data_IF_405710213512
#
_entry.id   IF_405710213512
#
_cell.length_a   1.000
_cell.length_b   1.000
_cell.length_c   1.000
_cell.angle_alpha   90.00
_cell.angle_beta   90.00
_cell.angle_gamma   90.00
#
_symmetry.space_group_name_H-M   'P 1'
#
loop_
_entity.id
_entity.type
_entity.pdbx_description
1 polymer ?
#
# COMPACT_ATOMS: atom_id res chain seq x y z
N UNK A 1 -3.82 74.91 23.39
CA UNK A 1 -4.20 73.92 22.28
C UNK A 1 -3.79 72.78 22.65
N UNK A 2 -3.74 71.38 22.83
CA UNK A 2 -3.14 69.95 22.73
C UNK A 2 -3.41 69.78 20.88
N UNK A 3 -2.16 68.95 21.33
CA UNK A 3 -1.81 68.39 18.99
C UNK A 3 -1.83 67.04 19.95
N UNK A 4 -3.19 66.45 19.33
CA UNK A 4 -3.54 65.10 19.04
C UNK A 4 -2.68 64.26 18.30
N UNK A 5 -1.78 63.36 18.63
CA UNK A 5 -1.14 62.57 17.63
C UNK A 5 -1.77 61.19 17.49
N UNK A 6 -2.38 61.07 16.59
CA UNK A 6 -3.26 60.21 16.06
C UNK A 6 -2.27 59.12 15.30
N UNK A 7 -2.28 58.12 16.73
CA UNK A 7 -1.02 56.97 15.38
C UNK A 7 -2.02 55.82 15.20
N UNK A 8 -1.99 55.56 13.83
CA UNK A 8 -2.49 54.52 13.06
C UNK A 8 -2.54 53.34 13.21
N UNK A 9 -3.82 53.16 13.85
CA UNK A 9 -4.22 51.55 14.09
C UNK A 9 -3.80 50.18 12.76
N UNK A 10 -3.31 50.65 12.03
CA UNK A 10 -3.41 50.38 10.47
C UNK A 10 -1.52 49.42 10.77
N UNK A 11 -0.55 49.59 11.41
CA UNK A 11 0.50 49.48 11.11
C UNK A 11 0.58 48.21 12.29
N UNK A 12 0.50 48.25 13.54
CA UNK A 12 0.00 47.39 14.99
C UNK A 12 -0.29 45.72 14.03
N UNK A 13 -1.04 45.84 13.05
CA UNK A 13 -2.14 44.78 12.93
C UNK A 13 -1.25 44.23 11.30
N UNK A 14 -0.78 44.93 10.57
CA UNK A 14 0.22 44.18 9.92
C UNK A 14 1.74 43.46 10.25
N UNK A 15 2.47 43.90 11.76
CA UNK A 15 3.68 43.35 11.66
C UNK A 15 3.26 41.94 12.72
N UNK A 16 1.55 42.07 13.50
CA UNK A 16 1.35 40.66 14.08
C UNK A 16 1.09 39.63 13.33
N UNK A 17 0.58 39.62 12.09
CA UNK A 17 0.33 38.83 10.92
C UNK A 17 2.14 38.29 9.83
N UNK A 18 2.81 38.80 10.08
CA UNK A 18 4.11 38.75 9.30
C UNK A 18 4.76 38.24 10.26
N UNK A 19 4.94 37.94 11.64
CA UNK A 19 5.33 37.49 12.59
C UNK A 19 4.49 36.47 12.50
N UNK A 20 3.79 35.88 12.59
CA UNK A 20 3.00 34.67 12.77
C UNK A 20 3.35 33.98 11.73
N UNK A 21 3.36 34.31 10.74
CA UNK A 21 4.07 33.62 9.21
C UNK A 21 5.62 32.75 9.25
N UNK A 22 6.00 33.86 9.89
CA UNK A 22 7.42 33.57 9.97
C UNK A 22 7.83 32.60 11.07
N UNK A 23 6.98 32.57 12.16
CA UNK A 23 7.08 31.51 13.21
C UNK A 23 6.45 30.26 13.14
N UNK A 24 5.62 30.52 11.97
CA UNK A 24 4.92 28.46 11.41
C UNK A 24 5.94 28.02 10.20
N UNK A 25 6.47 28.62 9.59
CA UNK A 25 7.61 28.46 8.56
C UNK A 25 9.02 27.71 9.43
N UNK A 26 9.32 28.51 10.45
CA UNK A 26 10.55 28.02 11.46
C UNK A 26 10.44 26.90 11.94
N UNK A 27 8.49 26.52 11.97
CA UNK A 27 8.76 25.16 12.66
C UNK A 27 8.87 23.94 12.12
N UNK A 28 7.80 24.03 10.69
CA UNK A 28 8.39 23.47 9.80
C UNK A 28 9.68 22.70 9.02
N UNK A 29 10.59 23.89 9.32
CA UNK A 29 11.92 23.40 8.60
C UNK A 29 12.82 22.99 10.14
N UNK A 30 11.89 22.99 11.57
CA UNK A 30 12.98 22.41 11.88
C UNK A 30 12.92 20.77 12.26
N UNK A 31 11.23 20.54 12.34
CA UNK A 31 10.96 19.34 11.89
C UNK A 31 11.82 18.28 10.44
N UNK A 32 11.57 18.92 9.84
CA UNK A 32 12.36 18.52 8.36
C UNK A 32 14.01 17.73 8.91
N UNK A 33 14.49 19.15 9.44
CA UNK A 33 15.98 18.63 10.29
C UNK A 33 16.23 17.35 11.03
N UNK A 34 15.07 17.69 11.85
CA UNK A 34 14.84 16.50 12.74
C UNK A 34 15.22 14.63 11.63
N UNK A 35 13.93 14.78 10.59
CA UNK A 35 13.90 13.49 10.30
C UNK A 35 15.17 13.51 9.39
N UNK A 36 15.94 14.13 8.45
CA UNK A 36 17.02 13.90 8.33
C UNK A 36 18.25 13.57 8.89
N UNK A 37 18.19 13.62 9.99
CA UNK A 37 19.11 13.55 10.78
C UNK A 37 19.22 12.56 11.33
N UNK A 38 17.51 11.31 12.07
CA UNK A 38 17.26 10.23 12.05
C UNK A 38 17.85 9.46 10.95
N UNK A 39 17.59 9.89 9.50
CA UNK A 39 17.47 9.03 8.45
C UNK A 39 19.25 8.78 8.13
N UNK A 40 19.92 10.12 8.67
CA UNK A 40 21.38 9.48 8.76
C UNK A 40 22.09 8.88 9.31
N UNK A 41 21.55 8.51 10.50
CA UNK A 41 22.22 8.14 11.63
C UNK A 41 21.32 6.81 11.67
N UNK A 42 20.28 6.38 11.22
CA UNK A 42 19.84 5.36 10.95
C UNK A 42 20.75 4.38 9.63
N UNK A 43 21.18 4.97 8.38
CA UNK A 43 21.82 4.74 7.19
C UNK A 43 23.26 4.12 8.18
N UNK A 44 24.03 4.97 8.58
CA UNK A 44 24.69 5.07 9.20
C UNK A 44 25.13 3.55 10.67
N UNK A 45 24.06 3.41 11.23
CA UNK A 45 23.87 2.00 11.83
C UNK A 45 23.92 0.65 10.90
N UNK A 46 22.80 1.02 9.84
CA UNK A 46 22.85 -0.10 9.19
C UNK A 46 24.13 -0.53 7.92
N UNK A 47 24.95 0.41 7.88
CA UNK A 47 25.87 0.53 6.97
C UNK A 47 25.19 0.51 5.11
N UNK A 48 24.60 0.99 4.57
CA UNK A 48 23.96 1.10 3.77
C UNK A 48 22.95 2.11 3.34
N UNK A 49 22.76 2.56 2.04
CA UNK A 49 21.49 3.74 2.10
C UNK A 49 19.94 3.13 2.00
N UNK A 50 19.68 2.34 3.09
CA UNK A 50 18.65 1.31 3.37
C UNK A 50 17.00 2.27 3.87
N UNK A 51 17.16 3.60 4.36
CA UNK A 51 16.15 4.03 4.43
C UNK A 51 15.00 5.20 3.14
N UNK A 52 14.22 4.35 3.04
CA UNK A 52 13.13 5.22 2.32
C UNK A 52 12.74 6.68 3.04
N UNK A 53 11.89 6.65 3.85
CA UNK A 53 11.19 7.58 4.70
C UNK A 53 11.55 7.10 6.16
N UNK A 54 11.27 8.66 7.07
CA UNK A 54 11.46 9.35 8.28
C UNK A 54 10.30 9.88 8.51
N UNK A 55 9.29 9.50 9.50
CA UNK A 55 8.30 10.63 9.24
C UNK A 55 8.38 10.59 11.08
N UNK A 56 8.25 11.99 11.50
CA UNK A 56 7.80 11.80 13.36
C UNK A 56 6.51 10.92 13.43
N UNK A 57 6.37 10.77 14.31
CA UNK A 57 4.93 10.03 14.97
C UNK A 57 4.31 11.16 16.06
N UNK A 58 2.93 10.89 16.38
CA UNK A 58 2.41 11.65 17.63
C UNK A 58 2.62 10.71 18.95
N UNK A 59 3.45 9.56 18.80
CA UNK A 59 3.69 8.53 19.71
C UNK A 59 4.65 8.92 20.32
N UNK A 60 4.85 9.76 22.07
CA UNK A 60 6.22 9.64 22.73
C UNK A 60 7.39 10.20 21.61
N UNK A 61 7.49 10.90 21.26
CA UNK A 61 8.33 11.78 20.45
C UNK A 61 9.30 10.87 19.61
N UNK A 62 8.45 9.88 19.08
CA UNK A 62 8.99 8.70 17.67
C UNK A 62 8.73 9.14 16.45
N UNK A 63 10.29 8.69 15.99
CA UNK A 63 10.45 8.50 15.22
C UNK A 63 9.93 7.23 13.82
N UNK A 64 9.04 7.06 12.93
CA UNK A 64 9.03 6.44 12.13
C UNK A 64 9.86 6.17 10.54
N UNK A 65 10.62 5.06 10.80
CA UNK A 65 11.45 4.70 9.81
C UNK A 65 11.26 3.41 9.01
N UNK A 66 10.86 3.78 7.60
CA UNK A 66 10.73 2.51 6.38
C UNK A 66 11.75 2.38 6.07
N UNK A 67 11.79 1.28 5.71
CA UNK A 67 13.54 1.09 4.73
C UNK A 67 12.89 0.59 3.33
N UNK A 68 13.88 0.43 2.24
CA UNK A 68 12.91 0.26 1.35
C UNK A 68 13.14 -1.59 1.17
N UNK A 69 13.21 -2.32 1.75
CA UNK A 69 12.40 -3.33 1.69
C UNK A 69 11.22 -3.85 2.23
N UNK A 70 10.17 -2.53 2.79
CA UNK A 70 9.30 -2.10 3.28
C UNK A 70 8.74 -2.94 4.38
N UNK A 71 10.08 -2.78 5.37
CA UNK A 71 10.08 -3.04 7.09
C UNK A 71 9.93 -1.92 7.30
N UNK A 72 8.96 -1.49 8.77
CA UNK A 72 8.99 -0.67 9.24
C UNK A 72 9.39 -0.22 10.66
N UNK A 73 10.34 0.19 11.14
CA UNK A 73 10.88 0.34 12.52
C UNK A 73 10.10 1.55 13.46
N UNK A 74 10.54 1.98 14.43
CA UNK A 74 10.53 2.76 15.39
C UNK A 74 11.98 3.27 16.26
N UNK A 75 12.18 4.84 16.48
CA UNK A 75 13.38 5.13 17.20
C UNK A 75 13.57 6.48 17.67
N UNK A 76 14.19 7.08 18.14
CA UNK A 76 13.93 8.59 18.86
C UNK A 76 15.04 9.10 17.59
N UNK A 77 14.61 11.07 18.10
CA UNK A 77 15.88 11.52 17.43
C UNK A 77 17.06 11.82 17.43
N UNK A 78 17.74 10.80 18.39
CA UNK A 78 19.04 10.29 18.54
C UNK A 78 19.29 9.18 18.07
N UNK A 79 18.60 8.27 17.37
CA UNK A 79 18.69 6.90 17.31
C UNK A 79 19.16 6.13 17.70
N UNK A 80 19.10 6.20 19.69
CA UNK A 80 19.62 5.53 20.87
C UNK A 80 19.31 4.09 20.43
N UNK A 81 18.18 3.81 20.34
CA UNK A 81 17.65 2.45 19.83
C UNK A 81 16.61 2.16 19.18
N UNK A 82 15.84 1.01 18.49
CA UNK A 82 15.57 0.35 17.34
C UNK A 82 14.25 -0.25 17.83
N UNK A 83 12.81 0.07 18.10
CA UNK A 83 11.97 -0.61 18.48
C UNK A 83 11.12 -1.86 16.84
N UNK A 84 11.30 -2.80 16.90
CA UNK A 84 10.81 -3.59 15.66
C UNK A 84 9.50 -4.56 16.11
N UNK A 85 8.53 -3.58 15.95
CA UNK A 85 7.00 -4.05 16.84
C UNK A 85 6.31 -3.22 16.17
N UNK A 86 4.83 -3.20 17.29
CA UNK A 86 3.96 -2.46 16.83
C UNK A 86 3.41 -1.36 18.14
N UNK A 87 2.97 -0.27 17.45
CA UNK A 87 2.17 0.92 18.67
C UNK A 87 1.05 0.11 18.91
N UNK A 88 0.24 0.18 19.59
CA UNK A 88 -1.36 0.25 19.75
C UNK A 88 -1.71 1.54 20.38
N UNK A 89 -2.15 2.14 19.62
CA UNK A 89 -2.96 2.83 20.58
C UNK A 89 -4.49 2.49 21.76
N UNK A 90 -4.02 3.04 23.09
CA UNK A 90 -4.63 2.00 23.72
C UNK A 90 -6.40 2.93 24.12
N UNK A 91 -6.61 4.16 23.41
CA UNK A 91 -7.98 4.50 23.60
C UNK A 91 -9.05 4.34 22.52
N UNK A 92 -8.24 4.20 21.33
CA UNK A 92 -8.82 3.39 20.08
C UNK A 92 -8.56 1.88 19.50
N UNK A 93 -7.75 1.49 20.83
CA UNK A 93 -7.64 -0.02 20.36
C UNK A 93 -7.27 -0.45 19.20
N UNK A 94 -6.32 0.34 18.43
CA UNK A 94 -5.88 0.40 17.24
C UNK A 94 -4.63 -0.23 17.23
N UNK A 95 -4.05 -0.89 16.27
CA UNK A 95 -2.47 -1.30 15.29
C UNK A 95 -2.83 -0.56 14.32
N UNK A 96 -1.71 1.04 15.35
CA UNK A 96 -1.01 1.87 14.34
C UNK A 96 -0.31 1.71 13.55
N UNK A 97 0.71 1.07 13.58
CA UNK A 97 1.43 0.28 12.92
C UNK A 97 1.02 -0.85 11.55
N UNK A 98 0.35 -1.73 11.83
CA UNK A 98 -0.49 -2.42 10.64
C UNK A 98 -1.10 -1.77 10.31
N UNK A 99 -1.95 -0.28 10.68
CA UNK A 99 -2.62 0.54 10.12
C UNK A 99 -1.78 0.85 8.81
N UNK A 100 -0.90 1.61 9.31
CA UNK A 100 0.57 2.21 8.22
C UNK A 100 1.33 1.42 7.19
N UNK A 101 1.48 0.06 7.80
CA UNK A 101 1.98 -1.22 6.66
C UNK A 101 0.93 -1.00 5.67
N UNK A 102 -0.24 -1.36 6.14
CA UNK A 102 -1.36 -1.24 4.98
C UNK A 102 -1.78 -0.02 4.41
N UNK A 103 -1.20 0.73 4.15
CA UNK A 103 -1.23 2.41 3.45
C UNK A 103 0.02 2.28 3.08
N UNK A 104 0.94 1.63 3.26
CA UNK A 104 2.57 1.68 2.62
C UNK A 104 2.61 0.47 1.36
N UNK A 105 1.70 -0.73 1.76
CA UNK A 105 1.75 -1.52 0.78
C UNK A 105 0.22 -1.31 -0.14
N UNK A 106 -0.25 -0.12 0.24
CA UNK A 106 -1.67 0.00 -0.90
C UNK A 106 -1.22 0.09 -2.20
N UNK A 107 -1.47 -0.34 -3.16
CA UNK A 107 -1.30 -0.01 -4.47
C UNK A 107 -2.73 0.88 -5.37
N UNK A 108 -2.40 1.58 -6.32
CA UNK A 108 -3.67 2.18 -6.52
C UNK A 108 -4.30 1.43 -7.90
N UNK A 109 -5.53 1.08 -7.04
CA UNK A 109 -6.61 0.14 -7.70
C UNK A 109 -6.66 0.29 -9.58
N UNK A 110 -6.71 1.72 -9.82
CA UNK A 110 -6.63 2.11 -10.98
C UNK A 110 -5.68 1.83 -11.89
N UNK A 111 -4.46 1.84 -11.52
CA UNK A 111 -2.91 1.20 -12.31
C UNK A 111 -3.13 -0.16 -12.52
N UNK A 112 -3.84 -0.92 -11.95
CA UNK A 112 -4.24 -2.46 -12.06
C UNK A 112 -4.61 -3.07 -13.67
N UNK A 113 -3.16 -3.36 -14.42
CA UNK A 113 -3.66 -3.99 -15.61
C UNK A 113 -4.61 -5.04 -15.73
N UNK A 114 -5.95 -4.24 -15.75
CA UNK A 114 -7.22 -5.30 -16.21
C UNK A 114 -7.69 -6.16 -17.51
N UNK A 115 -6.84 -5.43 -18.47
CA UNK A 115 -6.60 -6.60 -19.69
C UNK A 115 -5.84 -7.82 -19.60
N UNK A 116 -4.82 -7.93 -18.57
CA UNK A 116 -4.48 -8.91 -18.17
C UNK A 116 -4.86 -10.19 -16.91
N UNK A 117 -6.13 -9.33 -16.86
CA UNK A 117 -6.62 -10.71 -15.85
C UNK A 117 -7.50 -11.29 -16.22
N UNK A 118 -8.24 -12.55 -15.83
CA UNK A 118 -9.25 -12.83 -16.13
C UNK A 118 -10.35 -12.20 -15.27
N UNK A 119 -11.34 -11.98 -16.78
CA UNK A 119 -12.52 -11.13 -15.99
C UNK A 119 -13.69 -12.28 -15.78
N UNK A 120 -14.84 -11.92 -14.43
CA UNK A 120 -15.45 -12.50 -14.74
C UNK A 120 -16.64 -11.26 -13.80
N UNK A 121 -17.70 -11.73 -14.50
CA UNK A 121 -18.81 -10.39 -14.64
C UNK A 121 -20.16 -11.33 -13.93
N UNK A 122 -20.46 -10.96 -12.59
CA UNK A 122 -21.43 -11.68 -11.91
C UNK A 122 -23.01 -10.46 -11.75
N UNK A 123 -24.24 -10.61 -12.19
CA UNK A 123 -25.14 -10.07 -12.15
C UNK A 123 -24.75 -8.52 -12.45
N UNK A 124 -25.29 -7.06 -11.82
CA UNK A 124 -24.79 -6.18 -12.69
C UNK A 124 -23.11 -5.87 -12.65
N UNK A 125 -22.69 -6.86 -11.83
CA UNK A 125 -21.13 -6.13 -11.77
C UNK A 125 -20.41 -5.05 -11.04
N UNK A 126 -21.40 -4.46 -9.71
CA UNK A 126 -21.01 -3.00 -9.43
C UNK A 126 -19.65 -2.76 -8.63
N UNK A 127 -19.65 -3.92 -7.99
CA UNK A 127 -18.74 -3.96 -6.47
C UNK A 127 -17.18 -4.86 -8.02
N UNK A 128 -16.21 -4.16 -7.68
CA UNK A 128 -14.55 -5.04 -8.15
C UNK A 128 -14.27 -5.44 -7.03
N UNK A 129 -13.57 -6.51 -7.62
CA UNK A 129 -12.62 -7.32 -7.07
C UNK A 129 -11.05 -7.14 -8.04
N UNK A 130 -9.95 -7.18 -7.65
CA UNK A 130 -8.92 -7.72 -7.99
C UNK A 130 -8.02 -8.64 -7.13
N UNK A 131 -7.90 -9.92 -8.16
CA UNK A 131 -6.89 -11.03 -7.23
C UNK A 131 -5.44 -11.23 -7.44
N UNK A 132 -4.66 -12.07 -6.94
CA UNK A 132 -3.81 -12.82 -7.67
C UNK A 132 -3.64 -14.07 -7.35
N UNK A 133 -3.88 -14.93 -8.33
CA UNK A 133 -4.13 -16.28 -7.69
C UNK A 133 -3.38 -17.49 -8.17
N UNK A 134 -2.72 -18.12 -7.68
CA UNK A 134 -2.19 -19.50 -8.01
C UNK A 134 -3.24 -20.65 -7.92
N UNK A 135 -3.40 -21.52 -9.69
CA UNK A 135 -3.62 -22.32 -9.52
C UNK A 135 -4.23 -23.68 -8.69
N UNK A 136 -2.63 -23.98 -7.95
CA UNK A 136 -2.91 -24.81 -7.03
C UNK A 136 -2.91 -24.67 -5.64
N UNK A 137 -3.44 -23.37 -5.26
CA UNK A 137 -2.93 -22.57 -3.84
C UNK A 137 -4.74 -23.00 -3.34
N UNK A 138 -4.71 -23.90 -2.11
CA UNK A 138 -5.91 -24.38 -1.62
C UNK A 138 -6.77 -23.17 -0.66
N UNK A 139 -6.11 -22.31 -0.64
CA UNK A 139 -6.82 -20.85 0.03
C UNK A 139 -7.14 -20.38 -0.91
N UNK A 140 -6.43 -20.10 -2.64
CA UNK A 140 -7.09 -19.68 -3.52
C UNK A 140 -8.18 -20.18 -4.01
N UNK A 141 -8.45 -21.59 -4.07
CA UNK A 141 -9.40 -21.63 -4.32
C UNK A 141 -10.76 -22.03 -3.40
N UNK A 142 -10.64 -22.01 -2.00
CA UNK A 142 -11.45 -21.62 -0.97
C UNK A 142 -12.18 -20.16 -1.21
N UNK A 143 -11.30 -18.93 -1.56
CA UNK A 143 -11.24 -17.80 -2.01
C UNK A 143 -12.10 -18.34 -3.18
N UNK A 144 -12.17 -18.64 -4.55
CA UNK A 144 -12.75 -18.53 -5.50
C UNK A 144 -14.16 -19.25 -4.82
N UNK A 145 -14.40 -20.91 -4.13
CA UNK A 145 -15.92 -20.66 -3.51
C UNK A 145 -17.02 -19.77 -3.43
N UNK A 146 -15.74 -18.83 -2.18
CA UNK A 146 -16.65 -17.57 -1.64
C UNK A 146 -17.13 -16.89 -2.81
N UNK A 147 -16.11 -16.44 -3.39
CA UNK A 147 -16.89 -15.45 -4.24
C UNK A 147 -17.59 -16.18 -5.43
N UNK A 148 -18.00 -17.41 -5.92
CA UNK A 148 -18.96 -17.95 -6.79
C UNK A 148 -20.32 -17.36 -6.08
N UNK A 149 -20.27 -17.77 -4.89
CA UNK A 149 -21.63 -17.17 -3.85
C UNK A 149 -21.84 -15.82 -3.92
N UNK A 150 -21.07 -14.64 -4.35
CA UNK A 150 -21.41 -13.32 -4.52
C UNK A 150 -21.95 -12.96 -6.18
N UNK A 151 -23.01 -11.71 -5.43
CA UNK A 151 -23.79 -11.61 -6.78
C UNK A 151 -23.39 -9.74 -7.08
N UNK A 152 -23.46 -9.44 -8.13
CA UNK A 152 -23.14 -8.49 -8.02
C UNK A 152 -21.64 -7.60 -7.81
N UNK A 153 -20.89 -8.48 -8.98
CA UNK A 153 -19.58 -8.37 -8.80
C UNK A 153 -18.57 -8.36 -10.00
N UNK A 154 -17.95 -7.64 -10.14
CA UNK A 154 -16.79 -8.20 -11.39
C UNK A 154 -15.09 -8.45 -10.36
N UNK A 155 -14.99 -9.73 -11.00
CA UNK A 155 -13.45 -10.31 -10.09
C UNK A 155 -12.73 -10.44 -11.84
N UNK A 156 -11.17 -9.66 -11.35
CA UNK A 156 -10.35 -9.60 -12.54
C UNK A 156 -9.32 -10.41 -11.07
N UNK A 157 -9.09 -11.87 -11.79
CA UNK A 157 -7.95 -12.84 -11.30
C UNK A 157 -7.25 -12.49 -12.02
N UNK A 158 -5.61 -12.40 -11.96
CA UNK A 158 -4.32 -12.45 -12.09
C UNK A 158 -3.84 -13.62 -11.82
N UNK A 159 -4.02 -14.32 -12.88
CA UNK A 159 -3.11 -15.78 -13.05
C UNK A 159 -1.61 -15.70 -12.15
N UNK A 160 -0.99 -15.75 -10.71
CA UNK A 160 -0.20 -15.96 -10.11
C UNK A 160 1.32 -17.32 -10.07
N UNK A 161 0.51 -17.90 -10.89
CA UNK A 161 1.60 -19.71 -10.60
C UNK A 161 3.13 -19.37 -10.29
N UNK A 162 3.06 -19.01 -8.96
CA UNK A 162 4.60 -19.33 -8.10
C UNK A 162 4.68 -20.86 -7.29
N UNK A 163 3.61 -21.43 -7.39
CA UNK A 163 4.16 -22.57 -6.56
C UNK A 163 4.30 -23.65 -7.00
N UNK A 164 4.02 -24.41 -8.58
CA UNK A 164 5.12 -25.30 -9.13
C UNK A 164 4.81 -25.26 -10.83
N UNK A 165 5.64 -25.53 -11.10
CA UNK A 165 5.05 -26.15 -12.92
C UNK A 165 4.32 -26.30 -13.57
N UNK A 166 3.09 -27.16 -12.66
CA UNK A 166 2.24 -27.36 -12.77
C UNK A 166 0.84 -26.81 -12.64
N UNK A 167 1.36 -25.26 -11.78
CA UNK A 167 0.65 -24.13 -11.96
C UNK A 167 0.78 -23.09 -12.90
N UNK A 168 2.10 -23.27 -13.35
CA UNK A 168 2.17 -22.36 -14.53
C UNK A 168 1.45 -23.50 -15.69
N UNK A 169 1.45 -24.41 -16.00
CA UNK A 169 0.82 -25.02 -17.05
C UNK A 169 -0.74 -25.01 -17.00
N UNK A 170 -1.49 -24.98 -15.81
CA UNK A 170 -2.82 -24.59 -15.59
C UNK A 170 -3.38 -22.85 -15.69
N UNK A 171 -2.32 -22.26 -15.16
CA UNK A 171 -2.66 -20.91 -16.02
C UNK A 171 -2.07 -20.75 -17.36
N UNK A 172 -1.64 -20.82 -18.07
CA UNK A 172 -1.28 -20.60 -19.26
C UNK A 172 -2.87 -21.50 -20.24
N UNK A 173 -2.96 -22.75 -19.58
CA UNK A 173 -4.38 -23.44 -20.26
C UNK A 173 -5.50 -22.58 -20.33
N UNK A 174 -5.55 -22.04 -18.85
CA UNK A 174 -6.81 -21.31 -18.45
C UNK A 174 -6.88 -19.81 -18.97
N UNK A 175 -5.69 -19.16 -19.63
CA UNK A 175 -5.66 -17.98 -20.09
C UNK A 175 -5.36 -18.33 -22.19
N UNK A 176 -5.30 -19.26 -22.08
CA UNK A 176 -5.48 -19.28 -23.37
C UNK A 176 -6.67 -20.66 -23.61
N UNK A 177 -7.84 -20.48 -23.04
CA UNK A 177 -9.18 -20.76 -23.04
C UNK A 177 -9.66 -19.84 -23.89
N UNK A 178 -10.78 -20.32 -24.66
CA UNK A 178 -12.09 -19.85 -25.17
C UNK A 178 -12.86 -18.89 -24.08
N UNK A 179 -13.12 -19.22 -23.14
CA UNK A 179 -13.78 -18.54 -22.24
C UNK A 179 -12.94 -18.88 -20.69
N UNK A 180 -12.04 -18.08 -20.84
CA UNK A 180 -11.26 -17.84 -19.25
C UNK A 180 -11.50 -17.46 -18.22
N UNK A 181 -12.78 -17.02 -17.93
CA UNK A 181 -13.68 -17.00 -16.34
C UNK A 181 -14.33 -18.63 -16.45
N UNK A 182 -14.80 -19.02 -17.52
CA UNK A 182 -15.57 -20.00 -17.67
C UNK A 182 -14.16 -21.26 -17.08
N UNK A 183 -13.43 -21.69 -17.59
CA UNK A 183 -12.07 -22.42 -17.21
C UNK A 183 -11.33 -22.29 -15.76
N UNK A 184 -11.65 -20.74 -15.75
CA UNK A 184 -11.00 -20.19 -14.28
C UNK A 184 -11.97 -21.27 -13.18
N UNK A 185 -13.21 -20.46 -13.52
CA UNK A 185 -14.21 -20.94 -12.54
C UNK A 185 -14.25 -22.36 -12.42
N UNK A 186 -14.51 -23.53 -13.32
CA UNK A 186 -14.85 -24.73 -13.60
C UNK A 186 -13.38 -25.04 -12.19
N UNK A 187 -12.59 -24.42 -12.42
CA UNK A 187 -10.94 -25.62 -11.61
C UNK A 187 -11.62 -25.30 -10.52
N UNK A 188 -11.29 -23.78 -10.07
CA UNK A 188 -10.84 -23.57 -8.68
C UNK A 188 -12.55 -24.21 -7.81
N UNK A 189 -13.73 -23.83 -8.45
CA UNK A 189 -14.63 -24.29 -7.84
C UNK A 189 -15.28 -25.96 -7.53
N UNK A 190 -15.20 -26.10 -8.98
CA UNK A 190 -15.56 -27.74 -9.25
C UNK A 190 -14.40 -28.62 -9.68
N UNK A 191 -13.25 -28.18 -9.24
CA UNK A 191 -12.05 -29.45 -9.78
C UNK A 191 -11.86 -29.38 -11.03
N UNK A 192 -12.43 -29.40 -12.19
CA UNK A 192 -12.36 -29.69 -13.41
C UNK A 192 -11.45 -29.04 -13.99
N UNK A 193 -10.15 -29.82 -14.63
CA UNK A 193 -8.90 -29.43 -15.08
C UNK A 193 -8.97 -28.34 -16.11
N UNK A 194 -8.19 -27.52 -16.26
CA UNK A 194 -8.15 -26.68 -17.79
C UNK A 194 -8.07 -27.28 -18.88
N UNK A 195 -8.80 -27.75 -20.08
CA UNK A 195 -8.08 -28.25 -20.94
C UNK A 195 -6.90 -27.08 -21.77
N UNK A 196 -6.09 -28.29 -22.13
CA UNK A 196 -4.77 -27.96 -22.89
C UNK A 196 -5.31 -27.15 -24.23
N UNK A 197 -4.80 -25.41 -24.18
CA UNK A 197 -4.65 -24.78 -24.93
C UNK A 197 -3.30 -24.27 -24.77
N UNK A 198 -3.03 -23.46 -26.38
CA UNK A 198 -2.04 -22.65 -26.56
C UNK A 198 -2.05 -21.49 -27.02
N UNK A 199 -1.45 -20.38 -26.62
CA UNK A 199 -1.38 -19.06 -27.20
C UNK A 199 -0.22 -18.37 -26.31
N UNK A 200 0.15 -16.95 -27.03
CA UNK A 200 1.11 -16.00 -26.11
C UNK A 200 0.72 -15.83 -24.83
N UNK A 201 1.20 -16.46 -24.04
CA UNK A 201 1.32 -16.67 -22.24
C UNK A 201 2.56 -15.42 -21.10
N UNK A 202 3.19 -14.65 -22.90
CA UNK A 202 4.09 -13.64 -21.86
C UNK A 202 3.53 -13.05 -20.91
N UNK A 203 2.16 -12.34 -20.82
CA UNK A 203 1.42 -11.99 -19.93
C UNK A 203 1.38 -12.90 -18.30
N UNK A 204 1.23 -13.68 -17.86
CA UNK A 204 1.36 -14.50 -17.06
C UNK A 204 2.99 -14.70 -16.43
N UNK A 205 3.71 -14.89 -17.44
CA UNK A 205 5.16 -14.60 -16.93
C UNK A 205 5.06 -12.71 -16.03
N UNK A 206 5.14 -11.83 -16.71
CA UNK A 206 5.42 -10.34 -16.12
C UNK A 206 4.00 -10.47 -14.61
N UNK A 207 3.26 -11.35 -14.91
CA UNK A 207 2.65 -11.37 -13.56
C UNK A 207 3.36 -11.95 -11.86
N UNK A 208 4.80 -12.21 -12.41
CA UNK A 208 5.58 -13.05 -11.32
C UNK A 208 7.01 -12.26 -11.13
N UNK A 209 6.96 -11.18 -12.07
CA UNK A 209 8.27 -10.14 -11.72
C UNK A 209 7.54 -9.00 -11.17
#
# INVERSE_FOLDING_TARGET
NPVETSMNALTVTSLIRLSGLALALAAATAAHADESQVKKSMEAFIGSPAVEKVTRTDYAGLYEVVLKNGQLVYTDARNSFIIDGSIIDTATRRDVTQARMNQLSAIDFSSLPFDQAVKIVKGKGTRVIATFEDPNCGYCKRLGKDLAQMDDVTIYTFLYPILSEDSRTKSDNVWCAKDKGKAWTAWVVDGEEPARASCDTATIARHVE
#
